data_IF_265126418833
#
_entry.id   IF_265126418833
#
_cell.length_a   1.000
_cell.length_b   1.000
_cell.length_c   1.000
_cell.angle_alpha   90.00
_cell.angle_beta   90.00
_cell.angle_gamma   90.00
#
_symmetry.space_group_name_H-M   'P 1'
#
loop_
_entity.id
_entity.type
_entity.pdbx_description
1 polymer ?
#
# COMPACT_ATOMS: atom_id res chain seq x y z
N UNK A 1 -4.00 -8.21 -51.32
CA UNK A 1 -3.20 -7.83 -49.77
C UNK A 1 -4.02 -7.00 -49.08
N UNK A 2 -4.23 -7.72 -47.54
CA UNK A 2 -5.03 -6.73 -46.78
C UNK A 2 -4.06 -5.55 -46.01
N UNK A 3 -5.03 -4.20 -45.52
CA UNK A 3 -4.01 -3.11 -44.71
C UNK A 3 -3.50 -4.32 -43.81
N UNK A 4 -4.33 -4.90 -43.42
CA UNK A 4 -3.81 -5.69 -41.63
C UNK A 4 -2.27 -5.96 -42.38
N UNK A 5 -2.03 -6.91 -43.23
CA UNK A 5 -0.89 -7.56 -43.67
C UNK A 5 0.37 -6.64 -43.86
N UNK A 6 -0.35 -5.43 -44.51
CA UNK A 6 1.00 -4.28 -44.76
C UNK A 6 1.09 -3.63 -43.47
N UNK A 7 0.12 -3.69 -42.49
CA UNK A 7 0.50 -3.12 -41.28
C UNK A 7 1.77 -3.99 -40.53
N UNK A 8 1.27 -5.17 -40.24
CA UNK A 8 1.99 -6.78 -39.93
C UNK A 8 3.39 -6.50 -40.18
N UNK A 9 3.58 -6.53 -41.61
CA UNK A 9 4.85 -6.36 -42.47
C UNK A 9 5.45 -5.49 -41.88
N UNK A 10 5.36 -4.02 -41.86
CA UNK A 10 6.34 -2.83 -40.96
C UNK A 10 6.83 -3.29 -39.49
N UNK A 11 5.49 -3.32 -38.56
CA UNK A 11 5.78 -4.26 -37.45
C UNK A 11 6.86 -5.44 -37.63
N UNK A 12 7.19 -5.96 -38.21
CA UNK A 12 8.04 -7.02 -38.57
C UNK A 12 9.45 -6.48 -38.47
N UNK A 13 9.58 -5.74 -39.87
CA UNK A 13 10.54 -5.21 -39.91
C UNK A 13 11.59 -3.88 -39.33
N UNK A 14 10.27 -2.83 -38.71
CA UNK A 14 11.05 -2.71 -37.45
C UNK A 14 11.46 -3.55 -36.36
N UNK A 15 11.13 -4.15 -35.81
CA UNK A 15 11.28 -5.26 -34.74
C UNK A 15 12.10 -6.08 -34.69
N UNK A 16 12.98 -6.23 -35.99
CA UNK A 16 13.90 -7.25 -36.57
C UNK A 16 14.92 -6.89 -36.56
N UNK A 17 15.25 -5.59 -36.58
CA UNK A 17 16.44 -4.71 -36.41
C UNK A 17 16.55 -4.54 -35.29
N UNK A 18 15.86 -3.63 -34.01
CA UNK A 18 16.45 -3.31 -33.06
C UNK A 18 16.55 -4.91 -31.65
N UNK A 19 15.91 -5.67 -32.30
CA UNK A 19 16.39 -7.08 -31.33
C UNK A 19 17.93 -7.54 -31.32
N UNK A 20 18.47 -7.16 -32.26
CA UNK A 20 19.87 -7.75 -32.65
C UNK A 20 20.81 -6.53 -31.91
N UNK A 21 20.86 -5.67 -31.92
CA UNK A 21 21.45 -4.25 -31.07
C UNK A 21 21.06 -4.45 -29.76
N UNK A 22 19.58 -4.41 -29.13
CA UNK A 22 19.63 -4.86 -27.42
C UNK A 22 20.29 -5.94 -27.06
N UNK A 23 20.16 -7.26 -28.00
CA UNK A 23 21.17 -8.31 -27.45
C UNK A 23 22.09 -7.81 -27.02
N UNK A 24 22.95 -7.53 -27.86
CA UNK A 24 24.26 -7.30 -27.71
C UNK A 24 24.85 -6.03 -26.66
N UNK A 25 24.01 -5.11 -26.37
CA UNK A 25 24.11 -3.84 -25.06
C UNK A 25 23.71 -4.79 -23.64
N UNK A 26 22.66 -5.69 -23.44
CA UNK A 26 22.40 -6.34 -22.73
C UNK A 26 22.59 -7.76 -22.68
N UNK A 27 23.83 -8.41 -22.49
CA UNK A 27 24.30 -9.49 -23.10
C UNK A 27 23.26 -10.55 -21.64
N UNK A 28 22.44 -11.83 -21.46
CA UNK A 28 21.92 -12.48 -20.48
C UNK A 28 23.24 -12.84 -20.10
N UNK A 29 22.77 -12.98 -18.54
CA UNK A 29 23.87 -13.50 -17.46
C UNK A 29 24.30 -15.23 -18.11
N UNK A 30 25.19 -15.68 -18.29
CA UNK A 30 25.66 -16.60 -19.14
C UNK A 30 25.06 -17.63 -17.64
N UNK A 31 23.72 -19.23 -17.97
CA UNK A 31 23.52 -19.85 -17.23
C UNK A 31 24.49 -20.69 -17.28
N UNK A 32 25.52 -20.76 -15.76
CA UNK A 32 26.06 -21.79 -15.78
C UNK A 32 24.79 -23.02 -15.67
N UNK A 33 25.44 -24.28 -16.81
CA UNK A 33 24.78 -25.25 -16.60
C UNK A 33 25.45 -26.01 -15.87
N UNK A 34 25.30 -26.17 -14.69
CA UNK A 34 25.71 -26.95 -13.92
C UNK A 34 24.48 -27.56 -12.64
N UNK A 35 23.98 -28.96 -12.92
CA UNK A 35 22.86 -29.63 -12.41
C UNK A 35 23.82 -30.02 -11.22
N UNK A 36 23.44 -29.56 -10.00
CA UNK A 36 23.98 -30.01 -8.96
C UNK A 36 23.32 -29.88 -7.49
N UNK A 37 22.29 -30.59 -7.06
CA UNK A 37 21.46 -30.86 -6.02
C UNK A 37 21.23 -29.26 -5.08
N UNK A 38 19.99 -28.87 -5.58
CA UNK A 38 19.28 -27.52 -4.50
C UNK A 38 19.54 -28.00 -3.10
N UNK A 39 19.98 -29.16 -2.57
CA UNK A 39 20.10 -28.73 -0.97
C UNK A 39 21.19 -28.90 -0.36
N UNK A 40 22.43 -28.15 -0.95
CA UNK A 40 23.71 -28.01 -0.68
C UNK A 40 23.79 -26.65 -0.47
N UNK A 41 23.40 -25.23 -1.22
CA UNK A 41 23.80 -23.71 -0.94
C UNK A 41 23.91 -23.11 0.08
N UNK A 42 25.40 -22.94 0.41
CA UNK A 42 25.42 -22.05 1.46
C UNK A 42 25.11 -21.15 1.83
N UNK A 43 23.95 -21.43 3.00
CA UNK A 43 22.85 -20.09 3.30
C UNK A 43 23.85 -18.51 4.02
N UNK A 44 24.26 -17.76 2.34
CA UNK A 44 25.01 -16.27 2.35
C UNK A 44 24.39 -15.12 3.07
N UNK A 45 23.24 -15.77 3.63
CA UNK A 45 22.13 -14.86 4.45
C UNK A 45 23.40 -13.85 5.67
N UNK A 46 23.74 -12.62 5.48
CA UNK A 46 24.78 -12.33 6.26
C UNK A 46 23.67 -12.35 7.29
N UNK A 47 24.55 -13.08 8.75
CA UNK A 47 24.33 -12.75 9.98
C UNK A 47 23.94 -11.60 10.31
N UNK A 48 23.49 -10.91 10.14
CA UNK A 48 22.62 -9.33 10.97
C UNK A 48 22.97 -10.05 12.20
N UNK A 49 24.01 -9.61 13.10
CA UNK A 49 24.36 -9.98 14.52
C UNK A 49 23.14 -9.43 15.41
N UNK A 50 22.30 -10.10 16.26
CA UNK A 50 21.34 -9.38 16.55
C UNK A 50 21.45 -9.45 18.30
N UNK A 51 23.07 -9.41 18.22
CA UNK A 51 23.31 -8.94 19.91
C UNK A 51 23.22 -7.69 19.64
N UNK A 52 23.55 -7.06 18.33
CA UNK A 52 23.06 -5.15 19.42
C UNK A 52 21.47 -4.69 19.36
N UNK A 53 20.91 -5.84 19.35
CA UNK A 53 19.45 -5.66 19.17
C UNK A 53 18.80 -5.53 21.14
N UNK A 54 20.38 -6.39 22.10
CA UNK A 54 20.04 -6.73 23.30
C UNK A 54 20.75 -5.16 23.80
N UNK A 55 21.47 -4.29 23.66
CA UNK A 55 21.40 -2.87 24.46
C UNK A 55 20.70 -2.45 24.66
N UNK A 56 20.01 -2.59 26.02
CA UNK A 56 19.41 -1.54 26.93
C UNK A 56 19.40 -0.12 26.23
N UNK A 57 19.12 0.08 25.54
CA UNK A 57 19.55 1.97 25.08
C UNK A 57 18.61 2.56 26.02
N UNK A 58 19.12 3.15 26.87
CA UNK A 58 18.74 3.88 28.24
C UNK A 58 17.73 5.12 27.49
N UNK A 59 16.29 4.64 27.33
CA UNK A 59 14.92 5.60 26.73
C UNK A 59 15.55 6.84 25.86
N UNK A 60 16.47 6.94 24.67
CA UNK A 60 17.00 7.84 24.39
C UNK A 60 16.62 9.36 24.38
N UNK A 61 16.92 10.14 25.33
CA UNK A 61 15.60 11.79 25.41
C UNK A 61 15.94 11.63 24.10
N UNK A 62 14.40 11.76 23.27
CA UNK A 62 13.66 11.62 22.43
C UNK A 62 14.35 13.39 22.19
N UNK A 63 14.78 13.47 20.71
CA UNK A 63 15.62 14.38 20.26
C UNK A 63 14.35 15.95 20.36
N UNK A 64 15.06 17.14 20.13
CA UNK A 64 13.37 18.06 19.84
C UNK A 64 12.44 17.62 18.81
N UNK A 65 11.07 17.01 19.51
CA UNK A 65 10.34 16.40 19.03
C UNK A 65 9.24 17.07 19.25
N UNK A 66 8.55 17.25 18.28
CA UNK A 66 7.13 17.85 17.94
C UNK A 66 6.03 17.36 18.78
N UNK A 67 5.86 18.48 19.55
CA UNK A 67 4.39 18.54 20.59
C UNK A 67 3.70 19.12 20.35
N UNK A 68 2.64 18.28 19.58
CA UNK A 68 1.21 18.78 19.08
C UNK A 68 0.20 19.26 20.12
N UNK A 69 0.70 19.01 21.33
CA UNK A 69 -0.06 19.73 22.55
C UNK A 69 -1.48 18.93 22.71
N UNK A 70 -2.41 19.44 23.72
CA UNK A 70 -3.31 19.23 23.70
C UNK A 70 -4.64 19.60 22.13
N UNK A 71 -4.18 18.79 21.38
CA UNK A 71 -5.23 18.76 19.93
C UNK A 71 -5.56 17.54 19.64
N UNK A 72 -6.94 17.75 19.61
CA UNK A 72 -7.96 16.80 18.76
C UNK A 72 -7.27 16.11 18.07
N UNK A 73 -6.87 14.89 18.03
CA UNK A 73 -5.78 13.79 16.98
C UNK A 73 -6.61 13.73 15.85
N UNK A 74 -8.14 12.96 16.27
CA UNK A 74 -8.69 13.04 14.91
C UNK A 74 -9.02 13.85 14.17
N UNK A 75 -9.63 14.98 14.79
CA UNK A 75 -9.90 16.19 13.96
C UNK A 75 -8.57 17.15 12.92
N UNK A 76 -7.24 17.11 14.08
CA UNK A 76 -6.15 16.65 13.20
C UNK A 76 -5.48 16.01 12.10
N UNK A 77 -6.04 14.69 12.24
CA UNK A 77 -5.45 13.71 10.84
C UNK A 77 -6.48 13.74 9.98
N UNK A 78 -7.86 13.87 9.95
CA UNK A 78 -8.87 14.34 9.28
C UNK A 78 -8.02 15.57 8.27
N UNK A 79 -8.34 16.64 8.79
CA UNK A 79 -7.92 17.96 8.61
C UNK A 79 -6.38 18.00 7.47
N UNK A 80 -5.39 16.78 8.27
CA UNK A 80 -4.23 16.68 7.11
C UNK A 80 -4.53 15.44 6.23
N UNK A 81 -5.39 14.46 6.01
CA UNK A 81 -6.03 13.71 5.67
C UNK A 81 -6.38 14.15 4.51
N UNK A 82 -7.16 15.39 4.37
CA UNK A 82 -8.32 16.18 3.35
C UNK A 82 -6.74 16.91 2.39
N UNK A 83 -5.84 17.62 3.15
CA UNK A 83 -4.97 18.67 2.29
C UNK A 83 -4.24 17.81 1.74
N UNK A 84 -4.15 16.49 1.85
CA UNK A 84 -3.37 15.19 0.61
C UNK A 84 -4.54 14.50 -0.08
N UNK A 85 -5.52 15.41 -0.23
CA UNK A 85 -6.29 14.38 -1.18
C UNK A 85 -7.16 13.43 -0.63
N UNK A 86 -6.90 12.78 1.03
CA UNK A 86 -8.03 11.39 1.00
C UNK A 86 -9.42 12.01 1.58
N UNK A 87 -10.13 10.93 1.26
CA UNK A 87 -11.40 11.53 1.87
C UNK A 87 -11.46 10.61 3.21
N UNK A 88 -11.84 11.11 4.25
CA UNK A 88 -12.37 10.70 5.45
C UNK A 88 -13.72 10.47 5.84
N UNK A 89 -13.99 9.60 6.76
CA UNK A 89 -15.33 9.30 7.35
C UNK A 89 -15.42 8.56 8.10
N UNK A 90 -16.09 9.08 9.40
CA UNK A 90 -16.33 8.45 10.30
C UNK A 90 -17.50 7.70 10.71
N UNK A 91 -17.20 6.49 11.09
CA UNK A 91 -18.32 5.31 11.61
C UNK A 91 -18.66 4.66 12.74
N UNK A 92 -19.27 4.59 13.76
CA UNK A 92 -19.63 3.85 14.72
C UNK A 92 -18.68 2.65 15.35
N UNK A 93 -19.00 1.52 14.29
CA UNK A 93 -18.17 0.21 14.62
C UNK A 93 -17.05 -0.08 13.33
N UNK A 94 -16.38 -0.82 13.50
CA UNK A 94 -15.73 -1.77 12.40
C UNK A 94 -17.18 -2.44 11.35
N UNK A 95 -18.01 -2.79 11.85
CA UNK A 95 -19.32 -3.51 11.43
C UNK A 95 -20.18 -2.89 9.97
N UNK A 96 -19.74 -1.34 10.63
CA UNK A 96 -20.37 -0.03 9.82
C UNK A 96 -19.57 0.10 8.52
N UNK A 97 -18.63 -0.30 8.60
CA UNK A 97 -17.58 -0.26 7.41
C UNK A 97 -18.10 -0.85 5.95
N UNK A 98 -18.70 -2.10 5.31
CA UNK A 98 -19.35 -1.98 4.42
C UNK A 98 -20.13 -1.56 4.16
N UNK A 99 -21.27 -0.56 4.89
CA UNK A 99 -22.28 0.17 4.39
C UNK A 99 -21.80 1.60 4.29
N UNK A 100 -20.80 2.12 5.18
CA UNK A 100 -20.13 3.00 4.56
C UNK A 100 -19.33 3.21 3.09
N UNK A 101 -18.72 1.98 2.74
CA UNK A 101 -17.78 1.81 1.45
C UNK A 101 -19.01 1.59 0.82
N UNK A 102 -20.00 1.32 0.68
CA UNK A 102 -20.93 1.00 -0.65
C UNK A 102 -21.54 2.56 -0.69
N UNK A 103 -22.11 3.50 0.19
CA UNK A 103 -22.48 4.64 0.26
C UNK A 103 -21.59 5.59 -0.56
N UNK A 104 -20.01 5.70 -0.11
CA UNK A 104 -19.07 6.27 -1.09
C UNK A 104 -18.86 5.45 -2.60
N UNK A 105 -18.70 4.68 -2.70
CA UNK A 105 -18.47 3.90 -3.81
C UNK A 105 -20.16 4.42 -4.83
N UNK A 106 -21.19 4.62 -4.26
CA UNK A 106 -22.49 4.99 -5.08
C UNK A 106 -22.07 6.70 -5.32
N UNK A 107 -21.64 7.46 -4.76
CA UNK A 107 -21.03 9.02 -4.68
C UNK A 107 -19.96 8.83 -5.50
N UNK A 108 -19.26 8.65 -6.17
CA UNK A 108 -17.65 8.53 -6.89
C UNK A 108 -18.39 8.28 -7.89
N UNK A 109 -19.71 7.47 -8.23
CA UNK A 109 -20.15 6.53 -9.66
C UNK A 109 -19.35 5.41 -10.02
N UNK A 110 -18.84 4.41 -8.45
CA UNK A 110 -18.43 2.92 -9.04
C UNK A 110 -19.02 2.19 -7.88
N UNK A 111 -20.40 2.11 -8.06
CA UNK A 111 -21.58 1.27 -7.12
C UNK A 111 -21.07 -0.47 -7.61
N UNK A 112 -20.54 -0.69 -8.76
CA UNK A 112 -20.76 -1.96 -9.15
C UNK A 112 -19.20 -2.43 -9.07
N UNK A 113 -18.21 -1.74 -8.46
CA UNK A 113 -16.97 -1.84 -8.70
C UNK A 113 -16.83 -2.90 -7.82
N UNK A 114 -15.72 -4.21 -8.39
CA UNK A 114 -15.46 -5.25 -7.56
C UNK A 114 -14.62 -5.04 -6.48
N UNK A 115 -14.75 -5.42 -4.88
CA UNK A 115 -13.79 -5.54 -4.10
C UNK A 115 -12.94 -6.83 -3.99
N UNK A 116 -12.21 -6.06 -3.37
CA UNK A 116 -10.59 -6.95 -2.78
C UNK A 116 -10.56 -6.66 -1.49
N UNK A 117 -10.95 -7.50 -0.57
CA UNK A 117 -11.02 -7.34 1.35
C UNK A 117 -9.29 -8.07 1.77
N UNK A 118 -8.94 -7.73 2.33
CA UNK A 118 -7.61 -8.08 3.01
C UNK A 118 -8.22 -8.84 4.10
N UNK A 119 -7.94 -10.32 4.09
CA UNK A 119 -7.82 -11.35 4.78
C UNK A 119 -8.48 -10.92 6.17
N UNK A 120 -7.76 -9.69 6.91
CA UNK A 120 -7.43 -9.41 8.25
C UNK A 120 -9.00 -8.43 8.41
N UNK A 121 -10.07 -8.73 6.98
CA UNK A 121 -11.39 -7.89 7.60
C UNK A 121 -12.53 -8.91 6.80
N UNK A 122 -12.17 -10.12 6.35
CA UNK A 122 -13.12 -10.94 5.98
C UNK A 122 -14.39 -11.55 6.91
N UNK A 123 -14.08 -11.10 7.94
CA UNK A 123 -15.47 -11.40 9.15
C UNK A 123 -16.20 -10.17 9.30
N UNK A 124 -16.42 -9.36 8.61
CA UNK A 124 -17.46 -8.02 7.63
C UNK A 124 -17.85 -8.30 7.41
N UNK A 125 -19.48 -8.07 6.97
CA UNK A 125 -20.43 -8.70 6.29
C UNK A 125 -20.48 -7.65 4.85
N UNK A 126 -19.27 -7.86 4.07
CA UNK A 126 -19.33 -7.25 2.73
C UNK A 126 -19.91 -7.91 1.48
N UNK A 127 -20.72 -7.07 0.87
CA UNK A 127 -20.82 -7.43 -0.34
C UNK A 127 -20.24 -8.37 -1.46
N UNK A 128 -20.27 -9.35 -2.07
CA UNK A 128 -19.78 -10.21 -2.80
C UNK A 128 -18.35 -9.64 -3.24
N UNK A 129 -16.82 -10.39 -2.74
CA UNK A 129 -15.81 -9.72 -2.48
C UNK A 129 -14.73 -10.88 -3.20
N UNK A 130 -13.43 -10.66 -3.51
CA UNK A 130 -12.75 -11.77 -3.81
C UNK A 130 -11.17 -11.77 -2.54
N UNK A 131 -10.42 -12.43 -2.21
CA UNK A 131 -9.58 -12.23 -1.60
C UNK A 131 -8.42 -12.47 -2.75
N UNK A 132 -7.24 -12.45 -1.84
CA UNK A 132 -5.56 -12.55 -3.13
C UNK A 132 -4.93 -14.47 -1.76
N UNK A 133 -4.23 -14.99 -2.80
CA UNK A 133 -4.39 -14.81 -4.36
C UNK A 133 -5.34 -14.86 -5.45
N UNK A 134 -4.86 -14.66 -6.63
CA UNK A 134 -5.77 -15.17 -7.75
C UNK A 134 -6.79 -14.04 -8.26
N UNK A 135 -6.66 -12.71 -7.99
CA UNK A 135 -7.23 -11.38 -8.64
C UNK A 135 -6.23 -10.41 -9.01
N UNK A 136 -6.39 -10.05 -10.67
CA UNK A 136 -5.77 -8.65 -11.09
C UNK A 136 -5.72 -7.76 -10.82
N UNK A 137 -5.28 -7.14 -9.28
CA UNK A 137 -5.32 -5.79 -9.01
C UNK A 137 -5.33 -4.60 -10.08
N UNK A 138 -4.97 -5.22 -11.34
CA UNK A 138 -4.41 -3.84 -12.22
C UNK A 138 -6.07 -3.21 -12.99
N UNK A 139 -7.28 -4.45 -12.50
CA UNK A 139 -8.06 -4.49 -13.16
C UNK A 139 -8.90 -3.25 -12.68
N UNK A 140 -9.44 -2.36 -14.00
CA UNK A 140 -9.92 -1.38 -14.05
C UNK A 140 -11.19 -1.40 -12.94
N UNK A 141 -11.39 0.50 -12.28
CA UNK A 141 -12.26 0.60 -11.40
C UNK A 141 -12.58 -0.79 -9.94
N UNK A 142 -11.42 -1.36 -9.86
CA UNK A 142 -11.06 -2.49 -8.79
C UNK A 142 -10.79 -1.84 -7.43
N UNK A 143 -11.35 -1.88 -6.88
CA UNK A 143 -11.48 -1.42 -4.71
C UNK A 143 -10.73 -1.81 -3.98
N UNK A 144 -10.08 -1.90 -3.50
CA UNK A 144 -9.36 -2.50 -2.23
C UNK A 144 -9.12 -1.97 -0.61
N UNK A 145 -9.48 -3.15 0.30
CA UNK A 145 -10.14 -2.57 1.39
C UNK A 145 -8.89 -3.10 2.49
N UNK A 146 -8.17 -2.44 3.18
CA UNK A 146 -7.56 -3.28 4.42
C UNK A 146 -7.59 -2.04 5.65
N UNK A 147 -7.13 -3.02 6.85
CA UNK A 147 -6.88 -2.58 7.76
C UNK A 147 -5.54 -1.70 8.21
N UNK A 148 -5.55 -0.50 8.89
CA UNK A 148 -4.31 0.08 9.49
C UNK A 148 -3.91 -0.71 10.80
N UNK A 149 -2.79 -0.13 10.98
CA UNK A 149 -2.39 -0.45 12.06
C UNK A 149 -2.02 0.49 13.44
N UNK A 150 -1.80 1.97 12.31
CA UNK A 150 -1.86 3.24 12.87
C UNK A 150 -2.48 4.28 11.98
N UNK A 151 -2.58 5.53 12.30
CA UNK A 151 -2.29 6.54 11.75
C UNK A 151 -1.98 8.42 12.52
N UNK A 152 -0.98 8.86 11.59
CA UNK A 152 -0.50 10.04 12.30
C UNK A 152 -1.37 11.31 11.83
N UNK A 153 -1.55 12.23 12.98
CA UNK A 153 -2.67 13.20 12.83
C UNK A 153 -1.67 14.15 12.28
N UNK A 154 -0.41 14.04 12.65
CA UNK A 154 0.68 15.43 11.98
C UNK A 154 0.44 15.93 10.22
N UNK A 155 0.76 14.33 9.74
CA UNK A 155 0.91 14.48 8.13
C UNK A 155 -0.21 13.77 7.43
N UNK A 156 -1.74 13.88 8.25
CA UNK A 156 -2.98 12.57 7.52
C UNK A 156 -2.64 11.33 6.90
N UNK A 157 -1.25 10.63 7.33
CA UNK A 157 -0.88 9.70 7.19
C UNK A 157 -1.33 8.42 7.60
N UNK A 158 -1.46 7.21 6.75
CA UNK A 158 -2.23 5.84 7.51
C UNK A 158 -0.58 4.95 7.33
N UNK A 159 -0.58 3.47 8.48
CA UNK A 159 0.66 3.34 8.65
C UNK A 159 0.34 1.84 8.23
N UNK A 160 0.15 1.21 6.99
CA UNK A 160 0.06 -0.39 7.14
C UNK A 160 1.01 -1.17 7.43
N UNK A 161 1.10 -2.78 7.94
CA UNK A 161 2.07 -3.45 8.39
C UNK A 161 1.86 -4.06 7.32
N UNK A 162 2.79 -5.05 6.55
CA UNK A 162 2.62 -6.28 5.66
C UNK A 162 2.50 -7.60 6.35
N UNK A 163 1.59 -8.30 6.26
CA UNK A 163 1.26 -9.93 6.01
C UNK A 163 0.54 -10.39 5.71
N UNK A 164 0.23 -12.29 5.62
CA UNK A 164 -0.41 -12.69 4.55
C UNK A 164 -1.86 -12.13 4.59
N UNK A 165 -2.27 -11.79 5.84
CA UNK A 165 -3.87 -11.21 6.35
C UNK A 165 -3.98 -9.84 5.10
N UNK A 166 -2.80 -8.92 4.93
CA UNK A 166 -2.42 -7.77 5.06
C UNK A 166 -1.62 -7.47 3.81
N UNK A 167 -1.72 -7.93 2.27
CA UNK A 167 -0.14 -8.04 1.71
C UNK A 167 -0.10 -6.47 1.23
N UNK A 168 0.76 -6.21 0.88
CA UNK A 168 1.34 -5.16 0.71
C UNK A 168 0.52 -4.14 -0.96
N UNK A 169 0.83 -5.65 -1.67
CA UNK A 169 0.06 -5.07 -2.52
C UNK A 169 -1.97 -4.16 -3.09
N UNK A 170 -2.22 -4.63 -1.72
CA UNK A 170 -3.55 -4.32 -1.76
C UNK A 170 -3.29 -2.86 -1.42
N UNK A 171 -2.46 -2.08 -0.73
CA UNK A 171 -1.99 -1.36 -0.52
C UNK A 171 -1.71 0.08 -2.09
N UNK A 172 -1.62 -0.41 -2.53
CA UNK A 172 -0.89 0.47 -3.76
C UNK A 172 -1.19 0.53 -5.27
N UNK A 173 -1.91 -1.15 -5.44
CA UNK A 173 -2.52 -1.55 -7.01
C UNK A 173 -4.02 -1.30 -6.98
N UNK A 174 -4.64 -1.23 -6.69
CA UNK A 174 -6.40 -0.97 -7.27
C UNK A 174 -6.56 0.23 -7.26
N UNK A 175 -7.57 1.20 -7.84
CA UNK A 175 -7.41 2.69 -8.50
C UNK A 175 -8.16 3.08 -6.81
N UNK A 176 -8.85 2.40 -6.02
CA UNK A 176 -9.90 2.75 -4.77
C UNK A 176 -8.83 2.05 -3.91
N UNK A 177 -8.44 2.66 -2.65
CA UNK A 177 -8.13 2.05 -1.57
C UNK A 177 -8.76 2.70 -0.46
N UNK A 178 -9.32 1.68 -0.10
CA UNK A 178 -10.35 1.88 1.29
C UNK A 178 -9.29 1.27 2.70
N UNK A 179 -8.91 2.06 3.76
CA UNK A 179 -8.05 1.92 4.65
C UNK A 179 -9.21 2.18 5.73
N UNK A 180 -9.29 1.15 6.71
CA UNK A 180 -9.83 1.31 7.81
C UNK A 180 -9.19 1.39 9.42
N UNK A 181 -9.65 2.15 9.84
CA UNK A 181 -8.66 3.08 10.85
C UNK A 181 -9.30 3.15 11.94
N UNK A 182 -8.83 2.41 13.13
CA UNK A 182 -9.63 2.64 14.50
C UNK A 182 -9.07 3.78 15.30
N UNK A 183 -9.88 4.06 15.90
CA UNK A 183 -10.01 5.59 16.65
C UNK A 183 -8.61 5.51 17.70
N UNK A 184 -8.54 4.54 18.35
CA UNK A 184 -7.42 4.50 19.25
C UNK A 184 -5.70 4.42 18.90
N UNK A 185 -6.09 3.97 17.54
CA UNK A 185 -4.86 4.03 16.67
C UNK A 185 -4.23 4.90 15.98
N UNK A 186 -5.15 6.50 16.11
CA UNK A 186 -4.59 7.65 15.62
C UNK A 186 -3.43 8.24 16.84
N UNK A 187 -2.60 8.44 16.51
CA UNK A 187 -1.11 8.60 17.12
C UNK A 187 -0.81 10.15 16.51
N UNK A 188 -0.35 10.97 17.74
CA UNK A 188 -0.01 12.25 17.12
C UNK A 188 1.13 12.94 15.96
N UNK A 189 2.07 11.87 15.94
CA UNK A 189 3.54 12.10 15.33
C UNK A 189 3.83 10.78 14.89
N UNK A 190 4.76 10.72 13.88
CA UNK A 190 5.55 9.22 12.81
C UNK A 190 6.13 8.61 13.91
N UNK A 191 7.16 9.47 15.13
CA UNK A 191 7.89 8.62 15.92
C UNK A 191 6.85 7.68 17.34
N UNK A 192 5.53 8.52 17.56
CA UNK A 192 4.52 7.75 18.20
C UNK A 192 3.96 6.38 17.49
N UNK A 193 4.27 6.50 16.24
CA UNK A 193 3.66 5.32 15.34
C UNK A 193 4.87 4.71 15.60
N UNK A 194 6.07 4.91 15.22
CA UNK A 194 7.58 3.62 15.43
C UNK A 194 7.98 3.12 16.87
N UNK A 195 6.91 4.34 17.78
CA UNK A 195 6.78 3.53 19.22
C UNK A 195 6.05 2.41 19.32
N UNK A 196 4.22 2.88 18.88
CA UNK A 196 3.77 1.81 19.04
C UNK A 196 3.94 0.50 17.88
N UNK A 197 5.22 0.79 16.61
CA UNK A 197 5.56 -0.47 16.54
C UNK A 197 6.29 -1.36 17.33
N UNK A 198 7.63 -0.50 18.16
CA UNK A 198 8.24 -1.40 18.56
C UNK A 198 7.61 -2.16 20.20
N UNK A 199 6.45 -1.04 20.69
CA UNK A 199 5.78 -1.88 21.45
C UNK A 199 4.90 -2.97 21.38
N UNK A 200 4.39 -3.16 20.32
CA UNK A 200 3.47 -3.62 19.92
C UNK A 200 3.97 -5.02 18.80
N UNK A 201 5.02 -5.19 17.97
CA UNK A 201 5.23 -6.05 17.29
C UNK A 201 6.81 -6.90 17.64
N UNK A 202 6.58 -8.00 17.87
CA UNK A 202 7.77 -8.70 18.56
C UNK A 202 8.88 -8.90 17.29
N UNK A 203 8.63 -9.07 16.25
CA UNK A 203 9.09 -9.38 15.11
C UNK A 203 9.03 -8.40 13.86
N UNK A 204 9.63 -7.40 13.25
CA UNK A 204 9.22 -6.81 12.28
C UNK A 204 8.58 -7.36 11.15
N UNK A 205 7.54 -7.13 10.08
CA UNK A 205 6.71 -7.07 9.42
C UNK A 205 7.79 -7.22 8.17
N UNK A 206 7.83 -7.80 6.50
CA UNK A 206 8.68 -7.51 5.88
C UNK A 206 8.13 -5.67 5.08
N UNK A 207 7.26 -5.55 5.69
CA UNK A 207 7.10 -4.21 4.94
C UNK A 207 6.54 -3.50 5.89
N UNK A 208 6.87 -1.96 6.37
CA UNK A 208 5.84 -0.79 7.28
C UNK A 208 5.40 0.24 6.27
N UNK A 209 4.54 0.12 5.19
CA UNK A 209 4.34 1.41 4.54
C UNK A 209 3.60 2.54 5.26
N UNK A 210 3.89 3.50 5.40
CA UNK A 210 4.00 4.61 5.36
C UNK A 210 2.78 5.82 4.13
N UNK A 211 1.37 5.83 4.33
CA UNK A 211 0.84 6.35 3.06
C UNK A 211 0.03 7.50 3.52
N UNK A 212 0.70 8.36 2.15
CA UNK A 212 -0.11 9.74 2.58
C UNK A 212 -1.07 10.57 1.11
N UNK A 213 -2.05 9.54 1.40
CA UNK A 213 -3.26 10.66 0.09
C UNK A 213 -3.16 9.41 -0.74
N UNK A 214 -3.84 9.93 -2.12
CA UNK A 214 -3.79 9.57 -3.20
C UNK A 214 -2.28 9.49 -3.73
N UNK A 215 -2.30 8.49 -4.78
CA UNK A 215 -0.84 8.28 -5.68
C UNK A 215 -0.61 9.94 -6.68
N UNK A 216 0.45 10.06 -6.54
CA UNK A 216 0.35 11.65 -7.31
C UNK A 216 2.29 11.79 -7.59
N UNK A 217 2.06 11.84 -9.14
CA UNK A 217 3.16 12.53 -9.74
C UNK A 217 3.07 13.74 -10.22
N UNK A 218 4.12 14.60 -9.61
CA UNK A 218 3.87 15.96 -10.16
C UNK A 218 5.07 16.96 -11.44
N UNK A 219 5.87 15.27 -12.06
CA UNK A 219 6.95 15.54 -12.22
C UNK A 219 6.63 14.44 -13.87
N UNK A 220 5.07 15.25 -14.43
CA UNK A 220 5.13 14.84 -15.78
C UNK A 220 4.90 16.18 -16.15
N UNK A 221 5.81 16.94 -17.01
CA UNK A 221 5.54 17.76 -18.15
C UNK A 221 4.94 19.38 -17.03
N UNK A 222 4.94 19.35 -15.68
CA UNK A 222 4.67 20.43 -14.94
C UNK A 222 2.97 20.37 -14.30
N UNK A 223 2.81 19.01 -14.84
CA UNK A 223 1.38 18.93 -14.79
C UNK A 223 1.20 17.45 -13.38
N UNK A 224 0.27 17.81 -12.01
CA UNK A 224 0.01 17.06 -11.28
C UNK A 224 -0.84 15.83 -12.16
N UNK A 225 -0.62 14.77 -12.16
CA UNK A 225 -0.88 13.33 -13.03
C UNK A 225 -1.16 12.57 -11.71
N UNK A 226 -2.46 12.44 -11.23
CA UNK A 226 -3.27 11.46 -10.24
C UNK A 226 -3.11 9.73 -10.48
N UNK A 227 -2.41 8.95 -9.88
CA UNK A 227 -2.76 7.69 -10.03
C UNK A 227 -2.12 6.71 -10.97
N UNK A 228 -0.90 7.24 -11.83
CA UNK A 228 -0.58 6.70 -12.68
C UNK A 228 0.47 5.00 -12.34
N UNK A 229 0.94 5.66 -10.83
CA UNK A 229 1.22 4.33 -10.25
C UNK A 229 0.81 3.72 -8.74
N UNK A 230 -0.34 4.19 -8.77
CA UNK A 230 -0.91 3.86 -7.59
C UNK A 230 -2.95 4.39 -7.49
N UNK A 231 -2.88 4.08 -6.19
CA UNK A 231 -4.49 4.51 -6.11
C UNK A 231 -4.93 6.08 -6.35
N UNK A 232 -5.98 6.11 -7.15
CA UNK A 232 -6.35 7.17 -7.65
C UNK A 232 -6.93 7.95 -6.56
N UNK A 233 -8.06 6.99 -5.46
CA UNK A 233 -8.82 7.73 -5.12
C UNK A 233 -8.57 6.83 -3.35
N UNK A 234 -8.12 7.92 -1.95
CA UNK A 234 -7.67 7.39 -0.92
C UNK A 234 -8.92 7.14 0.27
N UNK A 235 -9.99 6.38 0.79
CA UNK A 235 -10.69 6.47 1.62
C UNK A 235 -10.49 6.16 2.89
N UNK A 236 -10.29 6.74 3.68
CA UNK A 236 -9.95 6.69 5.14
C UNK A 236 -11.26 6.58 6.19
N UNK A 237 -11.35 5.63 6.47
CA UNK A 237 -12.85 4.90 7.55
C UNK A 237 -12.63 5.40 9.04
N UNK A 238 -12.55 5.74 9.53
CA UNK A 238 -12.28 6.08 11.01
C UNK A 238 -13.40 5.56 12.35
N UNK A 239 -13.31 4.10 12.21
CA UNK A 239 -14.01 3.61 13.25
C UNK A 239 -13.85 3.71 14.46
N UNK A 240 -15.02 4.16 15.59
CA UNK A 240 -15.13 4.35 17.10
C UNK A 240 -14.37 2.63 17.58
N UNK A 241 -13.63 2.36 18.86
CA UNK A 241 -13.07 1.01 19.34
C UNK A 241 -14.55 0.57 20.32
N UNK A 242 -14.58 -0.66 20.11
CA UNK A 242 -15.60 -1.39 20.39
C UNK A 242 -15.01 -1.87 22.24
#
# INVERSE_FOLDING_TARGET
MSARDDILGRIRAALGGERASLAAQFPAPARTAAAADASDAPRARGTLDSSAASSGSPAAARGPAISLGDVDLVARFVAKAQQVSATCAHIATAAGAPAAVDAYLRDVGLADAPLVVAAALDALPWRTHRALPGVDLRRDGLVSVTPSFAAIAETGSVVCLSSSATPTSLNFVAATHVVLVNRSAIVATMEDAWARVRATIATLPRAINVITGPSRTADVEQTVQVGVHGPKRVLVLICDDA
#
